data_IF_905925457805
#
_entry.id   IF_905925457805
#
_cell.length_a   1.000
_cell.length_b   1.000
_cell.length_c   1.000
_cell.angle_alpha   90.00
_cell.angle_beta   90.00
_cell.angle_gamma   90.00
#
_symmetry.space_group_name_H-M   'P 1'
#
loop_
_entity.id
_entity.type
_entity.pdbx_description
1 polymer ?
#
# COMPACT_ATOMS: atom_id res chain seq x y z
N UNK A 1 -29.62 -36.97 -44.97
CA UNK A 1 -28.81 -35.50 -44.80
C UNK A 1 -28.56 -35.14 -43.72
N UNK A 2 -27.75 -35.81 -43.32
CA UNK A 2 -27.07 -35.85 -41.52
C UNK A 2 -25.78 -35.23 -41.68
N UNK A 3 -26.31 -34.03 -40.28
CA UNK A 3 -25.04 -33.61 -39.49
C UNK A 3 -24.27 -34.76 -39.43
N UNK A 4 -22.92 -33.29 -39.79
CA UNK A 4 -21.12 -33.55 -39.06
C UNK A 4 -20.88 -32.38 -39.29
N UNK A 5 -20.11 -31.61 -38.54
CA UNK A 5 -19.04 -30.47 -38.25
C UNK A 5 -18.91 -29.37 -37.08
N UNK A 6 -18.93 -29.55 -36.21
CA UNK A 6 -17.39 -29.93 -36.34
C UNK A 6 -17.28 -29.44 -34.04
N UNK A 7 -16.95 -30.15 -33.32
CA UNK A 7 -16.35 -30.18 -32.32
C UNK A 7 -14.99 -30.53 -32.43
N UNK A 8 -13.76 -29.24 -32.35
CA UNK A 8 -12.37 -29.60 -32.02
C UNK A 8 -12.25 -28.04 -31.94
N UNK A 9 -11.71 -28.03 -30.53
CA UNK A 9 -10.74 -27.05 -30.42
C UNK A 9 -10.70 -26.29 -28.60
N UNK A 10 -11.38 -27.00 -27.84
CA UNK A 10 -11.77 -26.66 -26.35
C UNK A 10 -10.66 -28.10 -25.49
N UNK A 11 -9.67 -27.70 -25.75
CA UNK A 11 -8.92 -28.50 -24.35
C UNK A 11 -7.24 -28.15 -24.25
N UNK A 12 -6.60 -27.40 -25.47
CA UNK A 12 -5.00 -26.91 -25.26
C UNK A 12 -5.04 -25.64 -25.04
N UNK A 13 -5.82 -24.66 -24.08
CA UNK A 13 -5.62 -23.47 -23.86
C UNK A 13 -5.83 -23.27 -21.86
N UNK A 14 -5.92 -24.47 -21.86
CA UNK A 14 -6.34 -24.69 -20.12
C UNK A 14 -4.74 -25.06 -19.47
N UNK A 15 -3.44 -25.61 -20.45
CA UNK A 15 -2.61 -25.96 -19.89
C UNK A 15 -1.47 -25.54 -19.85
N UNK A 16 -1.44 -24.39 -20.97
CA UNK A 16 -0.46 -23.22 -20.74
C UNK A 16 -0.74 -21.65 -19.80
N UNK A 17 -1.93 -21.51 -19.00
CA UNK A 17 -2.22 -20.85 -18.14
C UNK A 17 -2.24 -21.09 -16.72
N UNK A 18 -1.92 -22.27 -16.94
CA UNK A 18 -1.14 -22.93 -15.27
C UNK A 18 0.13 -23.23 -15.26
N UNK A 19 0.95 -23.65 -16.53
CA UNK A 19 2.01 -23.09 -16.59
C UNK A 19 3.22 -21.84 -16.24
N UNK A 20 2.29 -20.87 -16.86
CA UNK A 20 2.60 -19.36 -16.61
C UNK A 20 2.38 -18.89 -14.83
N UNK A 21 1.78 -19.53 -14.44
CA UNK A 21 1.35 -19.42 -13.23
C UNK A 21 2.11 -19.82 -12.53
N UNK A 22 2.25 -21.39 -12.34
CA UNK A 22 3.49 -22.03 -11.86
C UNK A 22 5.14 -21.52 -11.64
N UNK A 23 5.84 -20.64 -13.31
CA UNK A 23 6.66 -20.04 -13.08
C UNK A 23 7.08 -18.41 -12.17
N UNK A 24 5.86 -17.93 -12.22
CA UNK A 24 5.68 -16.44 -11.37
C UNK A 24 5.26 -17.16 -9.67
N UNK A 25 4.70 -18.53 -9.50
CA UNK A 25 5.02 -18.84 -8.24
C UNK A 25 6.42 -19.16 -8.36
N UNK A 26 6.96 -19.66 -9.23
CA UNK A 26 8.34 -19.94 -8.56
C UNK A 26 9.55 -18.99 -8.69
N UNK A 27 8.98 -18.03 -8.96
CA UNK A 27 9.96 -16.84 -8.67
C UNK A 27 10.03 -15.52 -7.60
N UNK A 28 8.67 -15.66 -7.67
CA UNK A 28 8.10 -15.09 -5.99
C UNK A 28 8.09 -16.11 -5.11
N UNK A 29 7.77 -17.40 -5.52
CA UNK A 29 8.14 -18.43 -4.53
C UNK A 29 8.98 -19.10 -3.52
N UNK A 30 10.01 -18.84 -4.67
CA UNK A 30 11.69 -19.77 -4.29
C UNK A 30 11.97 -18.64 -3.88
N UNK A 31 11.70 -17.36 -3.41
CA UNK A 31 12.15 -16.00 -2.51
C UNK A 31 11.18 -15.97 -1.57
N UNK A 32 9.94 -16.51 -1.34
CA UNK A 32 9.17 -16.84 -0.49
C UNK A 32 9.38 -17.99 0.33
N UNK A 33 10.05 -19.52 0.07
CA UNK A 33 10.08 -20.63 0.36
C UNK A 33 11.25 -20.19 1.51
N UNK A 34 12.28 -19.34 1.18
CA UNK A 34 13.16 -19.17 1.88
C UNK A 34 13.38 -18.15 3.16
N UNK A 35 11.82 -17.45 2.52
CA UNK A 35 11.68 -16.15 4.21
C UNK A 35 11.44 -17.11 5.60
N UNK A 36 11.73 -16.46 6.54
CA UNK A 36 11.84 -17.15 8.05
C UNK A 36 10.50 -17.78 8.34
N UNK A 37 10.64 -18.77 8.95
CA UNK A 37 9.36 -19.24 9.86
C UNK A 37 9.16 -18.40 10.69
N UNK A 38 7.75 -18.19 10.59
CA UNK A 38 6.63 -17.35 11.82
C UNK A 38 7.27 -17.95 13.09
N UNK A 39 7.96 -16.90 13.91
CA UNK A 39 7.95 -17.59 15.30
C UNK A 39 6.78 -16.94 16.04
N UNK A 40 6.32 -17.59 17.04
CA UNK A 40 5.10 -17.24 17.99
C UNK A 40 5.98 -15.90 18.59
N UNK A 41 4.88 -14.87 18.78
CA UNK A 41 5.20 -13.57 19.48
C UNK A 41 5.21 -13.67 21.09
N UNK A 42 5.89 -14.00 21.87
CA UNK A 42 5.98 -14.32 23.17
C UNK A 42 5.15 -12.86 23.92
N UNK A 43 4.92 -13.21 25.47
CA UNK A 43 4.07 -12.37 25.73
C UNK A 43 5.06 -11.32 26.09
N UNK A 44 6.38 -11.49 26.56
CA UNK A 44 7.89 -10.42 26.80
C UNK A 44 8.83 -10.97 25.58
N UNK A 45 9.03 -9.41 25.42
CA UNK A 45 10.18 -9.87 24.67
C UNK A 45 11.27 -10.08 25.25
N UNK A 46 12.67 -11.18 25.17
CA UNK A 46 14.16 -10.98 25.32
C UNK A 46 14.51 -9.93 25.64
N UNK A 47 15.22 -9.15 26.68
CA UNK A 47 16.43 -8.45 27.21
C UNK A 47 17.53 -8.97 25.49
N UNK A 48 17.46 -7.04 24.96
CA UNK A 48 18.60 -7.30 23.69
C UNK A 48 20.05 -7.68 24.87
N UNK A 49 20.93 -8.17 24.20
CA UNK A 49 21.93 -9.02 24.27
C UNK A 49 23.12 -7.55 24.47
N UNK A 50 23.65 -7.56 25.77
CA UNK A 50 24.46 -6.80 26.28
C UNK A 50 25.95 -6.31 25.53
N UNK A 51 26.18 -7.25 24.26
CA UNK A 51 27.65 -7.66 23.94
C UNK A 51 26.48 -6.82 22.27
N UNK A 52 25.40 -6.29 21.94
CA UNK A 52 24.85 -5.87 20.61
C UNK A 52 24.99 -4.16 20.67
N UNK A 53 25.81 -3.68 20.26
CA UNK A 53 25.55 -2.03 19.92
C UNK A 53 24.55 -1.64 19.16
N UNK A 54 23.81 -1.37 19.37
CA UNK A 54 22.68 -0.64 18.47
C UNK A 54 23.23 0.54 17.90
N UNK A 55 24.59 1.54 18.29
CA UNK A 55 25.06 2.17 17.48
C UNK A 55 25.76 2.10 16.41
N UNK A 56 26.17 0.94 16.11
CA UNK A 56 26.95 0.43 15.48
C UNK A 56 26.14 -1.12 14.10
N UNK A 57 24.63 -1.10 14.80
CA UNK A 57 23.86 -1.39 13.34
C UNK A 57 24.01 -0.24 12.13
N UNK A 58 23.64 -1.39 11.19
CA UNK A 58 24.43 -0.48 9.83
C UNK A 58 22.73 -0.93 8.48
N UNK A 59 22.15 0.14 8.49
CA UNK A 59 21.28 -0.21 6.92
C UNK A 59 22.45 -0.41 6.17
N UNK A 60 22.29 -1.32 5.18
CA UNK A 60 23.61 -0.92 3.74
C UNK A 60 22.86 -0.38 2.67
N UNK A 61 24.07 -0.05 2.15
CA UNK A 61 23.65 1.08 0.86
C UNK A 61 22.66 0.43 0.09
N UNK A 62 21.34 0.38 -0.58
CA UNK A 62 20.71 -0.46 -1.07
C UNK A 62 19.80 0.66 -2.40
N UNK A 63 20.31 -0.13 -3.85
CA UNK A 63 19.76 1.16 -5.24
C UNK A 63 20.22 2.17 -4.57
N UNK A 64 19.69 3.46 -4.81
CA UNK A 64 19.56 4.94 -4.72
C UNK A 64 19.57 5.40 -3.26
N UNK A 65 19.53 4.52 -2.18
CA UNK A 65 19.76 4.82 -0.88
C UNK A 65 20.96 4.85 0.01
N UNK A 66 21.59 5.74 0.65
CA UNK A 66 23.02 5.52 1.04
C UNK A 66 22.89 4.57 2.55
N UNK A 67 23.80 3.96 2.60
CA UNK A 67 24.28 3.52 4.18
C UNK A 67 24.11 4.36 5.23
N UNK A 68 23.28 3.58 6.37
CA UNK A 68 22.76 4.44 7.83
C UNK A 68 23.25 4.18 8.59
N UNK A 69 24.64 4.27 9.35
CA UNK A 69 24.95 3.78 10.96
C UNK A 69 23.83 4.44 11.71
N UNK A 70 23.22 3.89 12.97
CA UNK A 70 22.13 4.28 13.77
C UNK A 70 22.85 4.96 14.30
N UNK A 71 24.32 4.75 15.11
CA UNK A 71 24.96 5.87 15.74
C UNK A 71 25.05 7.31 15.19
N UNK A 72 24.69 7.25 13.75
CA UNK A 72 25.36 8.56 13.19
C UNK A 72 24.01 9.36 13.15
N UNK A 73 22.85 8.82 13.59
CA UNK A 73 21.57 9.66 13.62
C UNK A 73 21.27 9.76 15.28
N UNK A 74 22.06 9.87 16.26
CA UNK A 74 22.47 10.59 17.70
C UNK A 74 21.85 12.08 17.38
N UNK A 75 21.06 12.27 18.18
CA UNK A 75 20.60 13.99 18.22
C UNK A 75 18.75 13.65 17.66
N UNK A 76 18.60 12.39 16.95
CA UNK A 76 17.02 12.44 15.88
C UNK A 76 16.20 11.19 17.00
N UNK A 77 15.22 11.46 17.17
CA UNK A 77 14.02 9.99 17.47
C UNK A 77 14.62 9.42 15.95
N UNK A 78 14.49 8.06 16.07
CA UNK A 78 14.56 7.20 14.65
C UNK A 78 13.61 5.81 15.29
N UNK A 79 12.77 5.91 14.60
CA UNK A 79 11.82 4.54 14.23
C UNK A 79 12.27 3.79 12.79
N UNK A 80 11.75 2.35 13.30
CA UNK A 80 12.27 0.93 12.11
C UNK A 80 11.57 0.49 12.30
N UNK A 81 10.46 0.11 11.04
CA UNK A 81 9.41 -0.89 10.82
C UNK A 81 10.72 -1.95 10.10
N UNK A 82 10.42 -3.11 10.93
CA UNK A 82 11.01 -4.14 10.41
C UNK A 82 9.79 -5.13 10.16
N UNK A 83 9.63 -5.44 8.45
CA UNK A 83 8.97 -6.01 7.92
C UNK A 83 8.96 -7.56 7.67
N UNK A 84 8.52 -8.52 8.64
CA UNK A 84 8.59 -9.87 8.20
C UNK A 84 7.73 -10.28 6.93
N UNK A 85 7.22 -12.07 7.47
CA UNK A 85 5.61 -12.61 6.27
C UNK A 85 4.83 -12.23 6.64
N UNK A 86 4.46 -12.16 8.32
CA UNK A 86 3.20 -11.83 8.35
C UNK A 86 2.39 -10.31 8.05
N UNK A 87 3.56 -9.57 8.62
CA UNK A 87 3.15 -8.33 8.48
C UNK A 87 3.23 -7.81 7.07
N UNK A 88 3.98 -8.37 5.43
CA UNK A 88 3.62 -8.50 4.71
C UNK A 88 2.46 -8.93 4.03
N UNK A 89 1.90 -10.05 4.44
CA UNK A 89 1.04 -11.02 3.77
C UNK A 89 -0.72 -11.49 4.61
N UNK A 90 -0.20 -10.92 6.11
CA UNK A 90 -1.39 -11.02 7.23
C UNK A 90 -1.89 -10.16 7.27
N UNK A 91 -1.80 -9.19 7.00
CA UNK A 91 -2.07 -7.70 7.03
C UNK A 91 -1.78 -7.16 8.59
N UNK A 92 -0.96 -7.94 9.68
CA UNK A 92 -0.19 -7.14 10.63
C UNK A 92 0.00 -5.96 10.90
N UNK A 93 0.36 -4.93 11.84
CA UNK A 93 0.69 -4.13 11.58
C UNK A 93 -0.30 -2.82 10.66
N UNK A 94 -1.64 -3.29 10.06
CA UNK A 94 -2.02 -2.08 9.49
C UNK A 94 -2.60 -1.14 10.34
N UNK A 95 -2.87 -1.29 11.87
CA UNK A 95 -3.35 0.28 12.27
C UNK A 95 -2.19 1.03 12.28
N UNK A 96 -0.77 0.24 12.82
CA UNK A 96 0.08 1.27 13.13
C UNK A 96 0.78 2.02 11.70
N UNK A 97 0.97 1.51 10.61
CA UNK A 97 0.54 1.37 9.35
C UNK A 97 -0.07 3.15 8.80
N UNK A 98 -0.91 2.80 9.33
CA UNK A 98 -2.31 3.74 8.44
C UNK A 98 -1.99 4.92 9.49
N UNK A 99 -1.74 4.91 10.65
CA UNK A 99 -1.56 6.00 11.90
C UNK A 99 -0.09 6.96 11.75
N UNK A 100 1.07 5.79 11.11
CA UNK A 100 2.14 6.70 10.68
C UNK A 100 2.07 7.51 9.26
N UNK A 101 1.01 6.86 8.17
CA UNK A 101 0.77 7.38 7.08
C UNK A 101 0.15 9.05 7.11
N UNK A 102 -0.16 9.07 8.41
CA UNK A 102 -1.28 10.04 8.22
C UNK A 102 -0.73 11.00 9.46
N UNK A 103 0.07 10.89 10.30
CA UNK A 103 0.97 11.39 11.11
C UNK A 103 1.41 12.38 10.46
N UNK A 104 1.51 13.57 11.19
CA UNK A 104 3.01 14.80 10.96
C UNK A 104 3.81 14.89 11.85
N UNK A 105 5.04 14.26 11.39
CA UNK A 105 6.21 14.06 12.49
C UNK A 105 7.30 15.38 12.60
N UNK A 106 7.80 15.28 13.90
CA UNK A 106 9.00 16.37 13.88
C UNK A 106 10.03 16.30 13.11
N UNK A 107 10.44 17.24 12.26
CA UNK A 107 11.83 17.05 10.82
C UNK A 107 13.02 16.60 11.96
N UNK A 108 13.04 16.05 13.33
CA UNK A 108 14.08 15.68 13.68
C UNK A 108 13.65 13.96 14.29
N UNK A 109 12.32 13.52 13.71
CA UNK A 109 11.76 12.10 14.04
C UNK A 109 12.02 11.66 12.67
N UNK A 110 13.20 10.77 12.41
CA UNK A 110 13.20 9.67 11.28
C UNK A 110 12.75 8.63 10.66
N UNK A 111 12.09 8.14 9.78
CA UNK A 111 11.79 6.73 9.92
C UNK A 111 12.30 5.91 9.10
N UNK A 112 12.23 4.20 9.06
CA UNK A 112 12.82 3.46 8.04
C UNK A 112 12.67 2.48 7.48
N UNK A 113 11.48 1.50 6.60
CA UNK A 113 11.09 0.32 6.63
C UNK A 113 12.42 -0.82 6.26
N UNK A 114 12.71 -1.91 7.04
CA UNK A 114 13.54 -2.91 6.79
C UNK A 114 12.74 -3.98 6.41
N UNK A 115 13.01 -4.90 5.28
CA UNK A 115 12.00 -5.89 4.90
C UNK A 115 13.56 -6.76 5.75
N UNK A 116 12.63 -7.72 6.52
CA UNK A 116 13.21 -8.92 7.19
C UNK A 116 13.70 -9.63 6.04
N UNK A 117 15.04 -10.20 5.52
CA UNK A 117 15.02 -11.28 4.41
C UNK A 117 16.20 -12.53 5.26
N UNK A 118 15.75 -13.45 4.77
CA UNK A 118 16.90 -14.84 5.18
C UNK A 118 18.10 -14.44 4.40
N UNK A 119 19.36 -15.11 5.22
CA UNK A 119 20.64 -14.18 4.82
C UNK A 119 20.98 -14.61 3.46
N UNK A 120 20.11 -16.29 3.22
CA UNK A 120 20.67 -17.08 1.42
C UNK A 120 19.95 -16.51 0.71
N UNK A 121 18.92 -14.92 1.07
CA UNK A 121 18.35 -14.30 0.05
C UNK A 121 19.63 -13.19 -0.07
N UNK A 122 20.31 -13.33 0.10
CA UNK A 122 21.96 -12.25 -0.25
C UNK A 122 21.74 -12.60 -1.84
N UNK A 123 22.26 -13.34 -2.11
CA UNK A 123 22.71 -14.35 -3.71
C UNK A 123 21.65 -13.58 -4.63
N UNK A 124 20.50 -12.85 -3.82
CA UNK A 124 19.43 -12.58 -5.19
C UNK A 124 18.92 -10.99 -4.82
N UNK A 125 20.19 -10.55 -4.13
CA UNK A 125 20.07 -8.97 -3.76
C UNK A 125 19.67 -8.15 -5.02
N UNK A 126 20.42 -8.53 -6.04
CA UNK A 126 20.45 -7.45 -7.25
C UNK A 126 18.94 -7.61 -8.17
N UNK A 127 18.42 -9.13 -7.67
CA UNK A 127 16.98 -9.51 -8.41
C UNK A 127 16.00 -8.78 -7.63
N UNK A 128 16.76 -8.93 -6.16
CA UNK A 128 15.35 -8.29 -5.60
C UNK A 128 15.03 -6.73 -5.42
N UNK A 129 16.33 -6.15 -5.58
CA UNK A 129 16.41 -4.60 -6.08
C UNK A 129 15.46 -4.28 -7.43
N UNK A 130 16.19 -5.03 -8.42
CA UNK A 130 15.85 -4.52 -9.49
C UNK A 130 14.38 -4.80 -9.41
N UNK A 131 13.78 -6.14 -8.81
CA UNK A 131 12.11 -6.19 -9.46
C UNK A 131 11.12 -6.24 -8.62
N UNK A 132 11.56 -5.95 -7.21
CA UNK A 132 10.60 -5.74 -6.15
C UNK A 132 10.95 -4.33 -5.19
N UNK A 133 12.10 -4.15 -4.40
CA UNK A 133 12.61 -2.61 -3.55
C UNK A 133 12.39 -2.11 -4.45
N UNK A 134 13.07 -1.50 -5.16
CA UNK A 134 13.64 -0.53 -6.05
C UNK A 134 11.99 0.09 -6.95
N UNK A 135 10.67 -0.62 -7.64
CA UNK A 135 9.54 0.10 -7.82
C UNK A 135 8.58 0.48 -6.93
N UNK A 136 8.79 -0.28 -5.45
CA UNK A 136 8.58 0.47 -4.16
C UNK A 136 8.87 1.41 -3.85
N UNK A 137 9.83 1.91 -4.22
CA UNK A 137 10.47 2.92 -3.54
C UNK A 137 9.53 4.08 -3.93
N UNK A 138 9.06 4.09 -4.70
CA UNK A 138 7.92 5.40 -4.94
C UNK A 138 7.37 5.28 -4.41
N UNK A 139 6.45 3.93 -4.08
CA UNK A 139 4.61 3.76 -3.67
C UNK A 139 4.76 3.70 -2.03
N UNK A 140 6.35 3.95 -1.04
CA UNK A 140 6.46 4.07 -0.04
C UNK A 140 6.45 5.30 0.51
N UNK A 141 6.21 5.39 1.80
CA UNK A 141 6.76 6.67 2.77
C UNK A 141 7.79 6.79 3.12
N UNK A 142 8.17 5.66 3.62
CA UNK A 142 9.75 5.61 3.67
C UNK A 142 10.70 4.56 3.23
N UNK A 143 11.93 5.48 3.18
CA UNK A 143 13.22 4.98 2.48
C UNK A 143 13.16 3.29 2.87
N UNK A 144 13.09 2.24 1.84
CA UNK A 144 13.24 1.02 2.21
C UNK A 144 14.58 0.12 2.57
N UNK A 145 15.07 -0.45 3.51
CA UNK A 145 16.36 -0.99 3.38
C UNK A 145 15.23 -2.51 2.89
N UNK A 146 16.63 -3.52 2.57
CA UNK A 146 17.01 -5.20 2.98
C UNK A 146 17.65 -5.16 4.29
N UNK A 147 16.92 -5.92 5.57
CA UNK A 147 18.05 -6.77 6.02
C UNK A 147 18.25 -8.48 5.71
N UNK A 148 19.18 -8.59 5.30
CA UNK A 148 19.92 -9.66 4.58
C UNK A 148 20.68 -10.67 5.90
N UNK A 149 19.61 -11.17 6.84
CA UNK A 149 19.92 -12.12 7.68
C UNK A 149 19.83 -11.70 8.75
N UNK A 150 18.39 -11.03 9.15
CA UNK A 150 17.72 -10.49 10.13
C UNK A 150 18.72 -9.92 11.54
N UNK A 151 19.56 -9.19 10.80
CA UNK A 151 20.60 -8.71 11.66
C UNK A 151 19.91 -8.00 12.59
N UNK A 152 18.74 -6.58 12.34
CA UNK A 152 18.07 -5.92 12.68
C UNK A 152 16.72 -6.80 14.11
N UNK A 153 16.42 -7.87 13.54
CA UNK A 153 15.47 -9.01 14.14
C UNK A 153 16.36 -9.56 15.08
N UNK A 154 17.53 -9.95 15.21
CA UNK A 154 17.90 -10.51 16.06
C UNK A 154 18.83 -9.51 17.02
N UNK A 155 19.48 -8.38 16.74
CA UNK A 155 19.47 -6.84 17.60
C UNK A 155 19.09 -6.95 18.58
N UNK A 156 17.20 -6.51 18.02
CA UNK A 156 16.57 -5.92 19.00
C UNK A 156 15.76 -6.82 19.85
N UNK A 157 16.07 -8.20 19.48
CA UNK A 157 15.70 -9.71 20.24
C UNK A 157 14.12 -9.57 19.81
N UNK A 158 13.45 -9.54 18.72
CA UNK A 158 12.11 -9.88 17.75
C UNK A 158 11.74 -11.19 17.31
N UNK A 159 10.58 -11.73 18.03
CA UNK A 159 10.29 -12.47 16.94
C UNK A 159 10.20 -12.70 15.53
N UNK A 160 10.90 -13.34 14.39
CA UNK A 160 11.07 -13.74 12.91
C UNK A 160 9.83 -13.49 12.78
N UNK A 161 9.98 -12.94 11.27
CA UNK A 161 8.59 -13.17 10.07
C UNK A 161 7.21 -12.08 10.80
N UNK A 162 6.81 -11.42 11.98
CA UNK A 162 6.21 -10.57 12.55
C UNK A 162 6.92 -9.19 12.11
N UNK A 163 5.60 -8.29 12.00
CA UNK A 163 6.11 -7.33 12.17
C UNK A 163 7.25 -6.44 13.81
N UNK A 164 8.16 -5.80 13.33
CA UNK A 164 8.92 -5.56 14.06
C UNK A 164 8.68 -3.78 14.61
N UNK A 165 8.42 -3.30 15.64
CA UNK A 165 8.63 -1.68 15.55
C UNK A 165 9.35 -1.15 16.69
N UNK A 166 10.50 -0.25 16.29
CA UNK A 166 11.56 0.01 17.10
C UNK A 166 11.17 1.80 17.04
N UNK A 167 11.71 2.11 18.79
CA UNK A 167 11.94 3.49 18.56
C UNK A 167 13.45 3.66 19.22
N UNK A 168 14.14 4.87 19.18
CA UNK A 168 15.39 4.90 19.39
C UNK A 168 15.02 6.94 19.76
N UNK A 169 15.68 6.70 20.79
CA UNK A 169 15.63 8.14 21.11
C UNK A 169 16.63 9.16 20.84
N UNK A 170 17.19 10.20 21.15
CA UNK A 170 17.67 10.92 21.03
C UNK A 170 19.85 11.09 20.90
N UNK A 171 19.64 10.14 22.25
CA UNK A 171 20.64 9.41 22.68
C UNK A 171 20.91 8.06 22.52
N UNK A 172 20.18 7.24 21.00
CA UNK A 172 20.30 5.99 20.62
C UNK A 172 20.07 5.31 21.39
N UNK A 173 19.28 5.56 22.72
CA UNK A 173 18.37 4.77 23.44
C UNK A 173 17.10 3.64 22.97
N UNK A 174 16.88 2.65 23.72
CA UNK A 174 15.93 2.24 23.13
C UNK A 174 14.68 2.49 23.68
N UNK A 175 13.97 3.07 23.07
CA UNK A 175 12.77 3.60 23.57
C UNK A 175 11.58 2.46 23.73
N UNK A 176 11.10 2.01 22.55
CA UNK A 176 10.62 1.48 22.37
C UNK A 176 10.65 -0.12 21.56
N UNK A 177 10.58 -0.97 22.14
CA UNK A 177 10.35 -2.37 20.91
C UNK A 177 8.88 -3.16 21.23
N UNK A 178 7.91 -3.18 20.25
CA UNK A 178 7.24 -4.20 19.72
C UNK A 178 7.32 -4.99 18.62
N UNK A 179 6.32 -6.16 18.78
CA UNK A 179 6.37 -7.30 17.94
C UNK A 179 4.84 -7.33 17.79
N UNK A 180 4.68 -7.93 16.40
CA UNK A 180 3.08 -8.02 16.06
C UNK A 180 1.91 -6.71 15.94
N UNK A 181 0.93 -6.81 16.12
CA UNK A 181 -0.18 -5.54 15.86
C UNK A 181 -0.17 -4.61 17.33
N UNK A 182 -0.72 -3.97 17.03
CA UNK A 182 -0.52 -2.70 18.12
C UNK A 182 -2.31 -2.20 19.22
N UNK A 183 -3.03 -2.27 19.84
CA UNK A 183 -3.96 -1.52 20.32
C UNK A 183 -3.80 -0.68 20.18
N UNK A 184 -5.46 0.51 20.55
CA UNK A 184 -5.05 1.73 20.97
C UNK A 184 -4.29 2.31 22.09
N UNK A 185 -3.93 1.58 22.95
CA UNK A 185 -3.15 2.21 24.30
C UNK A 185 -1.55 1.99 23.43
N UNK A 186 -1.35 1.19 22.95
CA UNK A 186 0.26 0.56 22.14
C UNK A 186 0.63 1.84 21.21
N UNK A 187 -0.97 2.35 20.57
CA UNK A 187 -0.72 3.30 19.22
C UNK A 187 -0.48 4.81 20.04
N UNK A 188 -1.26 5.32 21.38
CA UNK A 188 -1.13 6.16 21.63
C UNK A 188 0.51 6.38 22.70
N UNK A 189 0.73 5.52 22.91
CA UNK A 189 2.08 5.87 23.70
C UNK A 189 3.43 5.41 22.55
N UNK A 190 3.24 5.34 21.15
CA UNK A 190 3.97 5.74 20.17
C UNK A 190 3.53 6.90 19.63
N UNK A 191 2.44 7.43 19.54
CA UNK A 191 2.52 8.83 19.18
C UNK A 191 2.85 9.90 20.09
N UNK A 192 2.83 9.18 21.07
CA UNK A 192 3.65 10.17 22.27
C UNK A 192 5.33 10.13 22.03
N UNK A 193 5.69 9.02 22.08
CA UNK A 193 7.51 8.49 21.51
C UNK A 193 7.92 9.40 20.58
N UNK A 194 7.28 9.56 19.52
CA UNK A 194 7.63 9.75 18.27
C UNK A 194 7.35 11.24 18.21
N UNK A 195 6.21 12.15 19.42
CA UNK A 195 5.80 13.45 19.16
C UNK A 195 5.19 13.92 18.20
N UNK A 196 4.39 12.62 17.77
CA UNK A 196 3.21 12.47 16.54
C UNK A 196 2.50 13.21 16.53
N UNK A 197 1.63 14.10 15.71
CA UNK A 197 0.52 15.04 15.75
C UNK A 197 -0.44 14.15 14.70
N UNK A 198 -2.05 14.37 14.48
CA UNK A 198 -2.77 14.09 13.85
C UNK A 198 -2.86 15.57 12.78
N UNK A 199 -2.73 15.61 11.40
CA UNK A 199 -3.11 16.50 10.74
C UNK A 199 -4.43 17.32 11.13
N UNK A 200 -4.07 18.73 10.99
CA UNK A 200 -5.17 20.03 11.07
C UNK A 200 -6.17 19.53 10.09
N UNK A 201 -7.42 19.54 10.61
CA UNK A 201 -8.70 18.89 9.67
C UNK A 201 -8.28 20.36 8.57
N UNK A 202 -8.93 19.76 7.48
CA UNK A 202 -8.50 20.04 5.96
C UNK A 202 -9.39 21.85 5.85
N UNK A 203 -9.52 22.57 4.76
CA UNK A 203 -9.82 23.35 4.60
C UNK A 203 -11.47 23.39 4.07
N UNK A 204 -12.56 23.84 4.53
CA UNK A 204 -13.70 24.02 4.10
C UNK A 204 -13.86 24.02 2.07
N UNK A 205 -14.47 22.61 2.51
CA UNK A 205 -14.59 22.96 0.40
C UNK A 205 -15.48 24.21 -0.64
N UNK A 206 -14.42 24.46 -1.62
CA UNK A 206 -14.82 24.98 -2.04
C UNK A 206 -16.17 24.95 -2.98
N UNK A 207 -16.85 26.10 -3.30
CA UNK A 207 -17.91 25.58 -3.98
C UNK A 207 -17.66 25.28 -5.33
N UNK A 208 -18.48 23.76 -6.06
CA UNK A 208 -18.19 23.29 -7.22
C UNK A 208 -19.72 23.06 -7.57
N UNK A 209 -19.65 22.09 -8.42
CA UNK A 209 -20.45 21.33 -9.00
C UNK A 209 -19.99 20.50 -10.11
N UNK A 210 -20.80 19.06 -9.95
CA UNK A 210 -19.82 18.09 -10.88
C UNK A 210 -21.41 16.98 -11.00
N UNK A 211 -22.08 17.02 -12.39
CA UNK A 211 -23.64 16.29 -12.23
C UNK A 211 -24.22 16.95 -11.29
N UNK A 212 -24.40 15.47 -10.31
CA UNK A 212 -25.38 15.81 -9.41
C UNK A 212 -24.84 16.53 -7.68
N UNK A 213 -23.47 16.04 -8.16
CA UNK A 213 -22.45 16.62 -7.01
C UNK A 213 -22.50 17.68 -6.81
N UNK A 214 -22.90 18.42 -5.32
CA UNK A 214 -21.98 19.95 -5.43
C UNK A 214 -21.57 19.81 -3.36
N UNK A 215 -20.89 21.16 -2.82
CA UNK A 215 -20.29 20.91 -1.42
C UNK A 215 -21.49 20.83 -0.83
N UNK A 216 -22.55 21.16 -0.58
CA UNK A 216 -23.99 20.46 -0.07
C UNK A 216 -24.15 18.89 0.04
N UNK A 217 -23.76 18.15 -1.25
CA UNK A 217 -23.91 16.93 -1.51
C UNK A 217 -22.94 15.97 -0.49
N UNK A 218 -22.09 16.64 -0.13
CA UNK A 218 -20.53 16.21 0.76
C UNK A 218 -20.99 16.10 2.03
N UNK A 219 -22.11 16.82 2.80
CA UNK A 219 -22.36 16.86 3.91
C UNK A 219 -22.88 15.44 4.37
N UNK A 220 -22.31 15.19 5.67
CA UNK A 220 -22.77 14.21 6.50
C UNK A 220 -22.28 12.90 5.32
N UNK A 221 -22.23 12.79 4.01
CA UNK A 221 -21.94 11.64 3.51
C UNK A 221 -20.78 12.31 2.63
N UNK A 222 -19.76 11.80 2.64
CA UNK A 222 -18.26 11.87 1.84
C UNK A 222 -18.54 11.97 0.67
N UNK A 223 -17.41 12.90 0.28
CA UNK A 223 -17.80 12.34 -1.70
C UNK A 223 -16.14 12.15 -2.24
N UNK A 224 -15.99 11.98 -3.15
CA UNK A 224 -14.96 11.26 -3.57
C UNK A 224 -14.99 11.56 -5.42
N UNK A 225 -14.25 12.64 -5.43
CA UNK A 225 -13.63 13.45 -6.97
C UNK A 225 -12.38 12.68 -7.81
N UNK A 226 -12.98 11.96 -8.75
CA UNK A 226 -11.51 11.57 -9.34
C UNK A 226 -11.98 11.99 -10.73
N UNK A 227 -10.25 12.49 -11.19
CA UNK A 227 -10.29 13.03 -12.28
C UNK A 227 -9.09 12.31 -13.12
N UNK A 228 -9.86 12.16 -14.36
CA UNK A 228 -8.71 10.99 -15.53
C UNK A 228 -7.90 12.42 -16.14
N UNK A 229 -6.50 11.71 -16.67
CA UNK A 229 -6.31 12.73 -17.44
C UNK A 229 -6.23 11.89 -19.05
N UNK A 230 -6.63 10.65 -18.92
CA UNK A 230 -6.63 9.83 -20.27
C UNK A 230 -8.11 9.12 -20.18
N UNK A 231 -8.68 8.70 -21.52
CA UNK A 231 -9.96 8.03 -21.52
C UNK A 231 -9.24 5.88 -20.98
N UNK A 232 -10.08 5.79 -19.61
CA UNK A 232 -9.85 4.70 -19.60
C UNK A 232 -10.35 3.09 -20.24
N UNK A 233 -10.03 1.91 -20.84
CA UNK A 233 -10.92 1.32 -20.59
C UNK A 233 -10.69 0.11 -19.88
N UNK A 234 -11.72 -1.12 -19.39
CA UNK A 234 -11.74 -1.95 -18.82
C UNK A 234 -10.65 -3.07 -19.04
N UNK A 235 -10.17 -3.04 -20.02
CA UNK A 235 -8.95 -3.89 -20.34
C UNK A 235 -7.32 -3.36 -20.51
N UNK A 236 -7.50 -1.89 -19.89
CA UNK A 236 -6.37 -1.62 -18.82
C UNK A 236 -6.01 -1.73 -17.55
N UNK A 237 -7.13 -2.24 -16.69
CA UNK A 237 -7.15 -2.04 -15.53
C UNK A 237 -6.81 -3.30 -15.30
N UNK A 238 -5.22 -3.55 -14.22
CA UNK A 238 -4.94 -5.10 -13.96
C UNK A 238 -5.75 -5.04 -12.62
N UNK A 239 -5.91 -6.74 -12.31
CA UNK A 239 -6.69 -6.84 -11.25
C UNK A 239 -8.31 -7.38 -11.33
N UNK A 240 -9.26 -6.90 -12.76
CA UNK A 240 -10.12 -7.14 -12.78
C UNK A 240 -10.31 -9.12 -13.09
N UNK A 241 -11.54 -9.52 -12.82
CA UNK A 241 -11.47 -10.89 -12.80
C UNK A 241 -12.01 -11.33 -14.33
N UNK A 242 -12.51 -10.10 -15.50
CA UNK A 242 -13.07 -10.59 -16.22
C UNK A 242 -12.97 -9.11 -17.22
N UNK A 243 -12.26 -9.26 -18.55
CA UNK A 243 -11.78 -8.41 -19.25
C UNK A 243 -11.23 -7.51 -18.34
N UNK A 244 -10.21 -7.93 -17.61
CA UNK A 244 -9.33 -6.98 -17.40
C UNK A 244 -7.95 -6.90 -18.00
N UNK A 245 -6.81 -6.26 -17.64
CA UNK A 245 -5.42 -5.93 -18.13
C UNK A 245 -5.06 -7.52 -17.99
N UNK A 246 -4.72 -8.12 -19.27
CA UNK A 246 -3.96 -9.06 -19.63
C UNK A 246 -2.51 -8.85 -19.56
N UNK A 247 -1.75 -9.39 -18.51
CA UNK A 247 -0.34 -9.10 -18.28
C UNK A 247 0.17 -9.65 -17.36
N UNK A 248 1.54 -10.23 -17.27
CA UNK A 248 2.38 -10.34 -15.86
C UNK A 248 2.47 -9.35 -14.85
N UNK A 249 2.53 -9.44 -13.63
CA UNK A 249 2.69 -9.02 -12.71
C UNK A 249 3.77 -7.06 -13.11
N UNK A 250 4.92 -7.76 -14.13
CA UNK A 250 5.84 -6.49 -13.91
C UNK A 250 4.77 -5.58 -15.27
N UNK A 251 4.36 -6.13 -15.90
CA UNK A 251 3.30 -5.11 -17.42
C UNK A 251 2.61 -4.66 -16.31
N UNK A 252 1.34 -5.17 -15.33
CA UNK A 252 1.07 -4.79 -14.20
C UNK A 252 1.16 -3.18 -14.01
N UNK A 253 2.33 -3.51 -12.99
CA UNK A 253 2.87 -2.45 -12.30
C UNK A 253 3.64 -1.36 -13.56
N UNK A 254 4.18 -1.93 -14.56
CA UNK A 254 4.56 -0.73 -15.56
C UNK A 254 2.75 -0.01 -15.94
N UNK A 255 2.05 -0.83 -16.20
CA UNK A 255 0.63 -0.33 -16.80
C UNK A 255 -0.01 0.47 -15.39
N UNK A 256 -0.05 0.50 -14.11
CA UNK A 256 -0.07 1.10 -13.29
C UNK A 256 0.00 2.46 -12.91
N UNK A 257 1.31 2.58 -13.32
CA UNK A 257 2.47 3.89 -12.75
C UNK A 257 1.35 5.05 -14.43
N UNK A 258 0.45 4.67 -15.33
CA UNK A 258 -0.12 5.55 -15.88
C UNK A 258 -1.59 6.13 -15.02
N UNK A 259 -1.58 7.71 -14.50
CA UNK A 259 -2.60 8.12 -13.25
C UNK A 259 -3.98 7.42 -13.47
N UNK A 260 -4.66 7.99 -14.64
CA UNK A 260 -5.93 7.24 -14.44
C UNK A 260 -6.13 6.05 -14.55
N UNK A 261 -5.10 5.31 -14.96
CA UNK A 261 -5.47 3.67 -15.18
C UNK A 261 -5.31 2.81 -13.34
N UNK A 262 -4.15 3.80 -12.54
CA UNK A 262 -4.18 3.44 -10.95
C UNK A 262 -5.57 4.07 -10.42
N UNK A 263 -6.04 5.41 -10.67
CA UNK A 263 -7.19 5.61 -10.17
C UNK A 263 -8.44 4.77 -10.41
N UNK A 264 -8.90 4.23 -11.62
CA UNK A 264 -9.81 3.22 -12.05
C UNK A 264 -9.57 1.96 -11.53
N UNK A 265 -8.30 1.86 -11.33
CA UNK A 265 -7.64 0.60 -10.23
C UNK A 265 -8.43 0.31 -8.46
N UNK A 266 -7.70 1.50 -8.33
CA UNK A 266 -8.58 2.00 -6.75
C UNK A 266 -9.68 1.88 -6.67
N UNK A 267 -10.73 2.12 -7.69
CA UNK A 267 -11.99 2.55 -7.44
C UNK A 267 -12.67 1.07 -8.05
N UNK A 268 -12.14 0.47 -8.32
CA UNK A 268 -12.70 -0.76 -9.10
C UNK A 268 -12.59 -2.37 -8.53
N UNK A 269 -11.06 -2.65 -8.23
CA UNK A 269 -10.33 -3.67 -8.29
C UNK A 269 -10.20 -3.72 -6.74
N UNK A 270 -9.42 -2.25 -6.05
CA UNK A 270 -9.06 -2.84 -4.63
C UNK A 270 -10.14 -2.24 -3.43
N UNK A 271 -11.17 -1.23 -3.98
CA UNK A 271 -12.43 -0.74 -3.13
C UNK A 271 -13.15 -1.96 -3.50
N UNK A 272 -14.04 -2.13 -2.65
CA UNK A 272 -15.40 -3.35 -2.49
C UNK A 272 -16.54 -2.11 -3.17
N UNK A 273 -17.46 -2.96 -3.80
CA UNK A 273 -18.35 -2.25 -4.27
C UNK A 273 -19.59 -1.31 -3.08
N UNK A 274 -19.87 -2.53 -1.47
CA UNK A 274 -19.92 -2.09 -0.68
C UNK A 274 -19.54 -1.00 0.37
N UNK A 275 -18.43 -0.83 -0.29
CA UNK A 275 -17.75 0.21 0.38
C UNK A 275 -17.93 1.69 -0.41
N UNK A 276 -18.08 1.48 -1.69
CA UNK A 276 -18.03 2.29 -2.90
C UNK A 276 -19.84 3.40 -2.64
N UNK A 277 -20.87 2.12 -1.70
CA UNK A 277 -21.76 2.70 -1.48
C UNK A 277 -21.91 3.47 -0.44
N UNK A 278 -20.99 3.91 0.41
CA UNK A 278 -20.85 4.08 1.85
C UNK A 278 -20.23 5.88 1.24
N UNK A 279 -20.08 6.17 0.01
CA UNK A 279 -19.85 7.64 -0.32
C UNK A 279 -20.47 7.86 -0.88
N UNK A 280 -20.55 9.39 -1.47
CA UNK A 280 -20.92 9.96 -3.05
C UNK A 280 -19.51 9.82 -3.65
N UNK A 281 -19.84 9.93 -5.10
CA UNK A 281 -18.59 10.34 -6.06
C UNK A 281 -18.94 10.20 -7.11
N UNK A 282 -18.07 10.88 -8.31
CA UNK A 282 -17.89 10.72 -9.36
C UNK A 282 -17.04 10.64 -9.79
N UNK A 283 -16.70 10.56 -11.73
CA UNK A 283 -15.53 10.58 -12.24
C UNK A 283 -15.54 10.91 -13.73
N UNK A 284 -14.54 12.49 -13.65
CA UNK A 284 -14.69 13.11 -14.76
C UNK A 284 -13.45 12.82 -15.65
N UNK A 285 -14.26 12.64 -17.24
CA UNK A 285 -13.36 12.21 -18.27
C UNK A 285 -14.11 11.21 -18.81
N UNK A 286 -13.65 10.04 -19.21
CA UNK A 286 -13.76 9.09 -20.04
C UNK A 286 -13.51 7.83 -19.82
N UNK A 287 -14.63 6.86 -19.61
CA UNK A 287 -14.42 5.64 -19.26
C UNK A 287 -14.87 4.62 -19.98
N UNK A 288 -14.67 3.52 -20.38
CA UNK A 288 -14.97 2.19 -21.30
C UNK A 288 -15.37 0.84 -20.55
N UNK A 289 -16.80 0.28 -20.37
CA UNK A 289 -16.49 -0.95 -19.90
C UNK A 289 -16.18 -1.28 -18.53
N UNK A 290 -16.06 0.31 -17.47
CA UNK A 290 -15.93 -0.12 -16.32
C UNK A 290 -16.62 1.14 -15.49
N UNK A 291 -16.79 1.38 -14.41
CA UNK A 291 -17.14 1.97 -13.32
C UNK A 291 -17.44 1.64 -12.31
N UNK A 292 -18.31 2.73 -11.00
CA UNK A 292 -18.13 2.50 -9.84
C UNK A 292 -20.01 2.60 -9.86
N UNK A 293 -20.30 1.17 -9.42
CA UNK A 293 -21.88 1.77 -9.15
C UNK A 293 -22.72 3.04 -8.63
N UNK A 294 -23.68 3.40 -8.91
CA UNK A 294 -24.02 4.93 -8.51
C UNK A 294 -22.92 6.02 -8.71
N UNK A 295 -22.13 6.30 -9.57
CA UNK A 295 -21.44 6.76 -9.48
C UNK A 295 -21.34 7.56 -11.32
N UNK A 296 -21.85 8.74 -11.34
CA UNK A 296 -21.60 9.63 -13.02
C UNK A 296 -20.33 9.38 -13.07
N UNK A 297 -20.23 9.08 -14.30
CA UNK A 297 -18.97 9.75 -15.76
C UNK A 297 -19.65 10.91 -16.53
N UNK A 298 -18.72 12.11 -15.72
CA UNK A 298 -19.08 13.42 -16.20
C UNK A 298 -17.80 13.99 -17.37
N UNK A 299 -18.04 13.43 -18.57
CA UNK A 299 -17.03 14.12 -19.58
C UNK A 299 -16.64 15.30 -19.28
N UNK A 300 -16.76 16.52 -19.27
CA UNK A 300 -16.39 17.73 -18.70
C UNK A 300 -16.22 18.31 -17.68
N UNK A 301 -15.86 18.44 -16.98
CA UNK A 301 -15.87 19.59 -15.96
C UNK A 301 -14.48 20.78 -15.14
N UNK A 302 -14.19 20.97 -16.40
CA UNK A 302 -12.85 22.52 -16.26
C UNK A 302 -13.36 22.95 -15.04
N UNK A 303 -14.97 23.84 -15.11
CA UNK A 303 -14.61 24.87 -13.63
C UNK A 303 -14.20 24.12 -12.15
N UNK A 304 -14.72 22.65 -12.02
CA UNK A 304 -14.45 21.38 -10.90
C UNK A 304 -12.73 21.62 -11.19
N UNK A 305 -12.28 21.15 -11.75
CA UNK A 305 -10.92 21.06 -12.31
C UNK A 305 -10.02 22.55 -11.63
N UNK A 306 -10.74 23.52 -12.14
CA UNK A 306 -10.02 24.08 -11.61
C UNK A 306 -9.94 25.16 -10.48
N UNK A 307 -11.29 24.78 -9.75
CA UNK A 307 -11.67 24.89 -8.37
C UNK A 307 -10.56 24.16 -7.31
N UNK A 308 -10.55 22.81 -7.58
CA UNK A 308 -9.39 22.04 -6.93
C UNK A 308 -8.37 22.15 -7.18
N UNK A 309 -7.53 23.04 -8.36
CA UNK A 309 -6.38 23.13 -9.07
C UNK A 309 -5.39 21.91 -9.84
N UNK A 310 -6.35 20.92 -10.18
CA UNK A 310 -6.04 20.21 -11.09
C UNK A 310 -6.31 20.26 -12.30
N UNK A 311 -4.97 20.27 -13.33
CA UNK A 311 -4.59 20.53 -14.80
C UNK A 311 -5.80 19.97 -15.36
N UNK A 312 -5.99 20.55 -16.88
CA UNK A 312 -6.69 19.84 -17.90
C UNK A 312 -6.83 18.74 -18.29
N UNK A 313 -5.23 18.45 -18.52
CA UNK A 313 -4.58 17.31 -18.60
C UNK A 313 -4.07 15.75 -17.83
N UNK A 314 -4.37 16.48 -16.11
CA UNK A 314 -3.72 15.83 -15.19
C UNK A 314 -4.74 15.32 -14.50
N UNK A 315 -4.57 13.65 -14.13
CA UNK A 315 -5.65 13.15 -12.90
C UNK A 315 -5.38 13.52 -11.83
N UNK A 316 -6.52 13.20 -10.86
CA UNK A 316 -6.47 13.87 -9.64
C UNK A 316 -7.24 12.53 -8.82
N UNK A 317 -7.38 13.11 -7.79
CA UNK A 317 -8.45 12.30 -6.44
C UNK A 317 -8.53 13.71 -5.46
N UNK A 318 -9.49 14.06 -5.23
CA UNK A 318 -10.53 15.02 -4.39
C UNK A 318 -11.53 14.27 -3.59
N UNK A 319 -11.38 13.90 -2.07
CA UNK A 319 -11.88 13.47 -0.87
C UNK A 319 -12.17 14.54 -0.28
N UNK A 320 -13.86 14.74 -0.15
CA UNK A 320 -14.35 15.78 0.63
C UNK A 320 -15.10 14.83 2.14
N UNK A 321 -14.54 15.54 3.24
CA UNK A 321 -15.56 14.84 4.46
C UNK A 321 -17.00 14.91 4.64
N UNK A 322 -17.29 14.32 5.14
CA UNK A 322 -18.87 14.00 5.80
C UNK A 322 -18.91 15.70 6.60
N UNK A 323 -18.05 16.39 6.93
CA UNK A 323 -18.14 18.12 7.60
C UNK A 323 -17.88 18.99 6.08
N UNK A 324 -17.73 18.81 5.10
CA UNK A 324 -17.75 19.39 3.58
C UNK A 324 -16.19 20.17 3.51
N UNK A 325 -15.10 19.40 4.36
CA UNK A 325 -14.12 19.87 4.45
C UNK A 325 -12.80 18.65 3.39
N UNK A 326 -12.10 19.71 2.89
CA UNK A 326 -11.04 18.83 1.81
C UNK A 326 -10.18 18.16 2.37
N UNK A 327 -10.60 16.41 2.48
CA UNK A 327 -9.83 15.84 3.74
C UNK A 327 -8.56 15.11 3.02
N UNK A 328 -8.48 14.89 1.29
CA UNK A 328 -7.43 14.68 0.95
C UNK A 328 -7.74 15.33 -0.52
N UNK A 329 -6.50 15.55 -1.58
CA UNK A 329 -6.42 16.12 -2.85
C UNK A 329 -4.63 15.69 -3.31
N UNK A 330 -4.79 15.29 -4.06
CA UNK A 330 -3.46 14.76 -4.95
C UNK A 330 -4.39 14.79 -6.31
N UNK A 331 -2.91 15.28 -7.23
CA UNK A 331 -2.61 15.12 -8.65
C UNK A 331 -1.52 14.08 -9.21
N UNK A 332 -1.88 13.80 -10.30
CA UNK A 332 -0.98 12.97 -10.97
C UNK A 332 -1.05 11.72 -10.84
N UNK A 333 0.38 10.84 -10.32
CA UNK A 333 0.49 9.44 -9.97
C UNK A 333 0.19 9.70 -8.30
N UNK A 334 -0.81 9.11 -7.69
CA UNK A 334 -0.88 9.01 -6.59
C UNK A 334 -0.17 7.49 -5.84
N UNK A 335 0.83 7.61 -5.02
CA UNK A 335 1.67 6.21 -4.83
C UNK A 335 0.52 5.76 -3.43
N UNK A 336 0.87 4.26 -3.44
CA UNK A 336 0.28 3.54 -2.89
C UNK A 336 0.02 3.39 -1.12
N UNK A 337 1.01 4.63 -0.86
CA UNK A 337 0.97 4.94 0.75
C UNK A 337 -0.31 5.98 0.66
N UNK A 338 -0.15 6.88 -0.22
CA UNK A 338 -1.06 7.76 0.18
C UNK A 338 -2.90 7.08 -0.28
N UNK A 339 -2.95 6.32 -1.57
CA UNK A 339 -4.44 5.87 -1.73
C UNK A 339 -4.57 4.90 -0.45
N UNK A 340 -3.60 4.46 0.26
CA UNK A 340 -4.09 3.79 1.44
C UNK A 340 -4.60 4.79 2.52
N UNK A 341 -4.38 5.98 2.76
CA UNK A 341 -4.77 7.15 3.49
C UNK A 341 -5.65 7.68 2.99
N UNK A 342 -6.24 7.84 1.68
CA UNK A 342 -7.33 7.74 0.91
C UNK A 342 -8.21 7.46 1.49
N UNK A 343 -8.06 5.18 1.51
CA UNK A 343 -9.01 4.45 2.50
C UNK A 343 -8.96 4.36 3.63
N UNK A 344 -8.30 4.94 4.29
CA UNK A 344 -8.19 5.09 5.53
C UNK A 344 -9.36 6.30 5.94
N UNK A 345 -9.59 7.20 5.32
CA UNK A 345 -10.15 8.48 5.43
C UNK A 345 -11.67 8.54 4.62
N UNK A 346 -11.79 7.07 4.34
CA UNK A 346 -13.04 6.60 3.75
C UNK A 346 -14.27 5.40 4.54
N UNK A 347 -12.80 5.45 5.22
CA UNK A 347 -13.49 4.14 6.14
C UNK A 347 -13.81 2.71 5.13
N UNK A 348 -12.98 2.44 4.21
CA UNK A 348 -12.70 1.12 3.12
C UNK A 348 -11.65 0.23 4.08
N UNK A 349 -11.88 -0.98 4.44
CA UNK A 349 -10.60 -1.80 4.64
C UNK A 349 -10.49 -2.57 3.23
N UNK A 350 -9.18 -2.49 3.18
CA UNK A 350 -7.96 -3.61 1.68
C UNK A 350 -9.14 -4.90 1.49
N UNK A 351 -9.45 -5.08 0.87
CA UNK A 351 -9.61 -6.68 0.32
C UNK A 351 -8.55 -7.54 0.77
N UNK A 352 -9.00 -8.37 1.39
CA UNK A 352 -7.49 -9.16 1.99
C UNK A 352 -7.26 -10.54 0.76
N UNK A 353 -5.53 -10.98 0.88
CA UNK A 353 -5.60 -10.99 -0.26
C UNK A 353 -5.75 -12.93 -0.35
N UNK A 354 -5.89 -13.14 0.87
CA UNK A 354 -6.66 -14.33 1.17
C UNK A 354 -7.88 -14.97 0.37
N UNK A 355 -8.73 -13.41 0.38
CA UNK A 355 -9.98 -13.70 -0.17
C UNK A 355 -9.79 -13.96 -1.53
N UNK A 356 -8.94 -14.07 -2.62
CA UNK A 356 -8.32 -14.00 -3.77
C UNK A 356 -7.80 -15.05 -4.26
N UNK A 357 -8.28 -16.60 -3.50
CA UNK A 357 -7.96 -17.85 -4.06
C UNK A 357 -9.74 -17.94 -4.43
N UNK A 358 -9.72 -18.80 -5.52
CA UNK A 358 -10.48 -19.47 -5.47
C UNK A 358 -10.92 -20.88 -5.39
N UNK A 359 -11.35 -21.05 -4.06
CA UNK A 359 -12.68 -22.20 -3.53
C UNK A 359 -11.53 -22.95 -3.26
N UNK A 360 -10.95 -22.88 -1.78
CA UNK A 360 -10.68 -24.20 -0.88
C UNK A 360 -12.22 -24.28 -0.44
N UNK A 361 -12.79 -25.44 -0.70
CA UNK A 361 -14.03 -25.46 -0.32
C UNK A 361 -13.40 -26.45 1.23
N UNK A 362 -14.50 -25.74 2.12
CA UNK A 362 -13.84 -26.29 3.26
C UNK A 362 -14.81 -26.95 3.66
N UNK A 363 -14.55 -28.92 3.03
CA UNK A 363 -15.21 -30.11 3.82
C UNK A 363 -15.28 -29.83 4.56
N UNK A 364 -17.01 -29.94 4.90
CA UNK A 364 -18.02 -30.39 6.65
C UNK A 364 -16.85 -31.79 7.29
#
# INVERSE_FOLDING_TARGET
>A
MTILRAVAGRSKLRVFAIAAGVVVLALGGAAWTMWPEVEDIPETLDEIKPEVSIAELELEAQGPEPGVRLGELAGQTVYIMIEGKESMTGGEGKLLRRALHRWELPEDVVGFSVGDAPAGAVVMRGKIEREFVGPMRDEMKLPIYVDFGGEFTTAFSLPKGHLGFVILGPESEVLLRHAGDVDAAKLAEIKALLRAEEPPPGPAAPDFELGELSKQSCVERPCVLVFLDAKVTRGEIPGLDEGGFEGDMKQAFEQIKQPSVRLARALEADWAAEDSAKFNGAIVGEGEGWGVEGWPFVAEAAAARETFGIGADEAGMVIIDGQGRVAFSETGRIPFWKLSLAADLLGIEPKDYKSRKPGRKESE
#
